data_IF_741037143577
#
_entry.id   IF_741037143577
#
_cell.length_a   1.000
_cell.length_b   1.000
_cell.length_c   1.000
_cell.angle_alpha   90.00
_cell.angle_beta   90.00
_cell.angle_gamma   90.00
#
_symmetry.space_group_name_H-M   'P 1'
#
loop_
_entity.id
_entity.type
_entity.pdbx_description
1 polymer ?
#
# COMPACT_ATOMS: atom_id res chain seq x y z
N UNK A 1 15.17 -13.43 0.79
CA UNK A 1 14.80 -14.69 1.20
C UNK A 1 13.69 -15.39 -0.03
N UNK A 2 12.30 -14.67 0.27
CA UNK A 2 11.48 -15.45 -0.32
C UNK A 2 11.45 -15.74 -2.03
N UNK A 3 12.31 -14.92 -2.70
CA UNK A 3 12.48 -14.51 -4.21
C UNK A 3 12.99 -16.23 -4.66
N UNK A 4 13.51 -16.76 -3.89
CA UNK A 4 14.69 -18.10 -4.34
C UNK A 4 12.89 -19.25 -4.27
N UNK A 5 11.76 -19.01 -3.72
CA UNK A 5 10.55 -19.61 -3.43
C UNK A 5 9.85 -19.83 -4.14
N UNK A 6 10.22 -18.49 -5.20
CA UNK A 6 8.65 -17.90 -5.85
C UNK A 6 8.83 -18.37 -7.44
N UNK A 7 7.89 -19.24 -8.33
CA UNK A 7 8.33 -19.61 -9.72
C UNK A 7 8.47 -18.14 -10.23
N UNK A 8 9.19 -18.40 -11.24
CA UNK A 8 9.43 -17.30 -12.48
C UNK A 8 8.17 -17.24 -13.25
N UNK A 9 7.21 -17.91 -13.16
CA UNK A 9 5.78 -17.44 -13.94
C UNK A 9 5.22 -16.32 -12.84
N UNK A 10 5.77 -16.10 -11.59
CA UNK A 10 4.87 -14.96 -11.03
C UNK A 10 5.73 -13.41 -10.90
N UNK A 11 4.76 -12.63 -11.27
CA UNK A 11 5.22 -10.98 -11.30
C UNK A 11 5.55 -10.49 -9.61
N UNK A 12 6.56 -10.39 -9.48
CA UNK A 12 6.62 -9.96 -7.77
C UNK A 12 6.51 -8.57 -7.87
N UNK A 13 6.13 -7.55 -7.22
CA UNK A 13 6.04 -6.27 -6.63
C UNK A 13 6.67 -6.17 -5.35
N UNK A 14 7.21 -4.86 -5.03
CA UNK A 14 7.50 -4.35 -3.37
C UNK A 14 7.84 -3.35 -3.20
N UNK A 15 7.74 -3.10 -1.99
CA UNK A 15 7.16 -1.99 -1.52
C UNK A 15 7.54 -1.65 0.14
N UNK A 16 8.33 -0.92 0.47
CA UNK A 16 8.02 -0.74 2.35
C UNK A 16 7.09 0.12 2.95
N UNK A 17 5.98 -0.44 2.90
CA UNK A 17 4.71 -0.04 3.26
C UNK A 17 4.55 0.36 4.93
N UNK A 18 5.74 0.17 5.72
CA UNK A 18 5.99 0.07 7.05
C UNK A 18 6.15 1.50 7.23
N UNK A 19 7.39 1.71 6.17
CA UNK A 19 7.54 3.51 6.48
C UNK A 19 7.09 4.23 6.57
N UNK A 20 6.11 4.25 5.67
CA UNK A 20 5.31 4.81 5.36
C UNK A 20 4.15 5.25 6.04
N UNK A 21 3.28 3.74 6.76
CA UNK A 21 2.86 4.05 7.94
C UNK A 21 3.24 4.87 9.03
N UNK A 22 4.45 4.73 9.15
CA UNK A 22 5.29 5.66 9.81
C UNK A 22 5.14 6.76 9.89
N UNK A 23 5.69 7.41 8.99
CA UNK A 23 5.94 8.39 8.30
C UNK A 23 4.48 9.35 8.16
N UNK A 24 3.36 8.86 7.90
CA UNK A 24 2.40 9.12 7.91
C UNK A 24 1.33 9.09 9.26
N UNK A 25 2.26 8.48 10.71
CA UNK A 25 1.17 8.44 11.67
C UNK A 25 0.30 7.27 11.69
N UNK A 26 0.52 6.28 11.05
CA UNK A 26 -0.75 5.39 10.85
C UNK A 26 -0.02 4.27 11.67
N UNK A 27 -0.46 4.23 12.92
CA UNK A 27 -0.33 2.97 13.79
C UNK A 27 1.22 3.80 14.59
N UNK A 28 1.81 2.30 15.65
CA UNK A 28 3.25 3.09 16.14
C UNK A 28 4.43 2.79 15.50
N UNK A 29 5.46 2.97 15.39
CA UNK A 29 6.49 2.73 14.82
C UNK A 29 6.80 1.27 15.10
N UNK A 30 6.32 0.60 16.29
CA UNK A 30 6.44 -0.69 16.99
C UNK A 30 5.08 -1.63 16.00
N UNK A 31 4.24 -1.21 15.56
CA UNK A 31 2.92 -1.25 15.08
C UNK A 31 2.29 -0.40 14.40
N UNK A 32 2.75 -0.57 12.84
CA UNK A 32 2.12 -0.18 12.14
C UNK A 32 1.32 -0.29 11.53
N UNK A 33 0.46 0.71 10.83
CA UNK A 33 -1.17 0.24 10.07
C UNK A 33 -0.67 0.39 8.92
N UNK A 34 -0.59 -0.82 7.99
CA UNK A 34 -0.34 -1.23 6.72
C UNK A 34 -1.63 -1.21 5.76
N UNK A 35 -2.62 -1.69 6.43
CA UNK A 35 -3.55 -2.33 5.36
C UNK A 35 -3.98 -0.58 4.15
N UNK A 36 -4.32 -0.07 4.31
CA UNK A 36 -4.70 1.04 2.78
C UNK A 36 -3.82 1.47 2.01
N UNK A 37 -2.86 1.44 2.50
CA UNK A 37 -1.18 2.00 1.94
C UNK A 37 -1.14 0.68 1.32
N UNK A 38 -1.27 -0.77 1.49
CA UNK A 38 -1.38 -1.97 0.68
C UNK A 38 -2.43 -1.89 -0.61
N UNK A 39 -3.49 -1.17 -0.06
CA UNK A 39 -4.52 -1.61 -1.54
C UNK A 39 -3.98 -0.24 -2.34
N UNK A 40 -2.79 0.42 -2.50
CA UNK A 40 -2.43 1.79 -3.35
C UNK A 40 -1.30 0.15 -4.12
N UNK A 41 -0.35 0.17 -3.18
CA UNK A 41 0.46 -1.21 -3.91
C UNK A 41 -0.16 -1.71 -4.31
N UNK A 42 -1.27 -2.31 -4.14
CA UNK A 42 -2.20 -3.88 -5.34
C UNK A 42 -2.65 -2.72 -6.27
N UNK A 43 -3.67 -1.60 -6.33
CA UNK A 43 -3.77 -1.00 -7.73
C UNK A 43 -2.44 -1.30 -8.80
N UNK A 44 -1.15 -0.85 -7.98
CA UNK A 44 -0.06 -0.25 -9.47
C UNK A 44 0.67 -1.94 -9.52
N UNK A 45 0.21 -2.51 -9.24
CA UNK A 45 0.72 -4.32 -9.28
C UNK A 45 -0.02 -4.84 -10.04
N UNK A 46 -1.43 -4.27 -10.03
CA UNK A 46 -2.31 -5.31 -10.73
C UNK A 46 -3.22 -4.57 -12.10
N UNK A 47 -3.00 -3.59 -11.69
CA UNK A 47 -3.86 -2.49 -12.78
C UNK A 47 -5.37 -2.67 -13.06
N UNK A 48 -6.22 -3.52 -11.97
CA UNK A 48 -7.27 -4.08 -12.08
C UNK A 48 -8.36 -2.48 -11.32
N UNK A 49 -7.59 -2.07 -10.45
CA UNK A 49 -8.65 -0.90 -9.98
C UNK A 49 -7.78 0.53 -9.75
N UNK A 50 -8.43 1.52 -10.17
CA UNK A 50 -7.78 2.86 -10.39
C UNK A 50 -7.63 3.47 -8.85
N UNK A 51 -6.54 3.92 -8.57
CA UNK A 51 -6.13 4.58 -7.67
C UNK A 51 -6.91 5.30 -6.55
N UNK A 52 -7.54 6.62 -7.84
CA UNK A 52 -8.59 7.21 -7.43
C UNK A 52 -9.94 6.35 -6.73
N UNK A 53 -10.20 5.12 -7.56
CA UNK A 53 -11.87 4.94 -6.45
C UNK A 53 -10.92 3.83 -5.23
N UNK A 54 -9.53 3.76 -5.25
CA UNK A 54 -8.99 3.05 -3.83
C UNK A 54 -8.90 4.55 -2.97
N UNK A 55 -8.92 5.67 -3.39
CA UNK A 55 -8.87 6.28 -2.51
C UNK A 55 -10.19 7.09 -2.11
N UNK A 56 -11.06 6.75 -3.06
CA UNK A 56 -12.46 7.65 -2.75
C UNK A 56 -13.08 6.36 -1.51
N UNK A 57 -13.13 5.11 -1.52
CA UNK A 57 -13.40 3.80 -1.00
C UNK A 57 -12.63 4.22 0.41
N UNK A 58 -11.55 4.24 0.44
CA UNK A 58 -11.05 4.61 1.92
C UNK A 58 -11.51 6.11 2.87
N UNK A 59 -11.90 6.82 1.59
CA UNK A 59 -12.52 8.11 2.26
C UNK A 59 -13.84 7.97 2.55
N UNK A 60 -14.44 6.67 2.21
CA UNK A 60 -15.84 6.72 2.64
C UNK A 60 -15.68 5.26 4.02
N UNK A 61 -14.93 4.16 3.83
CA UNK A 61 -15.31 3.42 5.09
C UNK A 61 -13.84 3.44 5.62
N UNK A 62 -13.35 3.79 5.80
CA UNK A 62 -12.06 4.11 6.97
C UNK A 62 -12.46 4.99 8.64
N UNK A 63 -12.32 4.47 9.75
CA UNK A 63 -13.11 5.37 10.25
C UNK A 63 -12.50 6.28 11.25
N UNK A 64 -11.55 6.46 11.17
CA UNK A 64 -10.55 7.62 11.09
C UNK A 64 -8.75 7.51 10.70
N UNK A 65 -8.13 8.77 10.82
CA UNK A 65 -7.55 9.25 9.75
C UNK A 65 -7.17 9.10 8.21
N UNK A 66 -9.25 9.79 7.80
CA UNK A 66 -9.26 9.08 6.18
C UNK A 66 -8.12 9.66 5.30
N UNK A 67 -7.68 11.11 5.29
CA UNK A 67 -6.72 11.98 4.41
C UNK A 67 -5.43 11.16 4.49
N UNK A 68 -4.84 10.19 6.01
CA UNK A 68 -3.52 9.78 6.36
C UNK A 68 -3.55 8.75 5.20
N UNK A 69 -4.64 8.22 5.66
CA UNK A 69 -5.21 6.60 4.74
C UNK A 69 -4.87 6.61 3.16
N UNK A 70 -5.51 7.51 2.63
CA UNK A 70 -5.52 8.25 1.29
C UNK A 70 -3.94 8.59 0.56
N UNK A 71 -3.47 8.92 1.70
CA UNK A 71 -2.35 9.76 0.76
C UNK A 71 -1.35 8.38 1.35
N UNK A 72 -1.22 7.68 2.53
CA UNK A 72 -0.51 6.30 2.31
C UNK A 72 -0.58 4.95 1.51
N UNK A 73 -2.05 5.46 0.60
CA UNK A 73 -2.45 4.43 -0.38
C UNK A 73 -1.87 5.02 -2.11
N UNK A 74 -1.58 6.06 -1.80
CA UNK A 74 -1.17 6.75 -3.03
C UNK A 74 0.67 6.96 -3.04
N UNK A 75 1.50 7.22 -2.11
CA UNK A 75 3.19 7.29 -1.80
C UNK A 75 3.38 5.93 -1.63
N UNK A 76 2.18 5.09 -1.41
CA UNK A 76 2.86 3.40 -1.83
C UNK A 76 2.94 3.02 -2.69
N UNK A 77 1.60 3.52 -4.06
CA UNK A 77 1.70 2.92 -4.86
C UNK A 77 2.52 3.65 -6.18
N UNK A 78 3.21 4.97 -5.31
CA UNK A 78 4.04 5.82 -6.59
C UNK A 78 5.37 4.96 -6.24
N UNK A 79 5.47 4.50 -4.68
CA UNK A 79 7.05 3.49 -4.50
C UNK A 79 7.29 2.35 -4.86
N UNK A 80 5.95 1.53 -5.52
CA UNK A 80 5.99 0.22 -5.62
C UNK A 80 7.11 0.15 -6.90
N UNK A 81 7.95 -1.24 -6.82
CA UNK A 81 8.66 -1.19 -7.88
C UNK A 81 8.41 -2.78 -8.16
N UNK A 82 8.52 -3.13 -9.31
CA UNK A 82 8.70 -4.51 -9.76
C UNK A 82 9.68 -5.86 -9.45
N UNK A 83 9.80 -6.09 -8.89
CA UNK A 83 10.88 -6.88 -7.86
C UNK A 83 11.83 -8.36 -8.94
#
# INVERSE_FOLDING_TARGET
YYRKTIGPEFKVFVVDASSVAVEHRLGSPSNPIVNTAILGAFAKATGLVKLESVEEAIGDNVPSKKTENQKAARIVYDRVVQG
#
